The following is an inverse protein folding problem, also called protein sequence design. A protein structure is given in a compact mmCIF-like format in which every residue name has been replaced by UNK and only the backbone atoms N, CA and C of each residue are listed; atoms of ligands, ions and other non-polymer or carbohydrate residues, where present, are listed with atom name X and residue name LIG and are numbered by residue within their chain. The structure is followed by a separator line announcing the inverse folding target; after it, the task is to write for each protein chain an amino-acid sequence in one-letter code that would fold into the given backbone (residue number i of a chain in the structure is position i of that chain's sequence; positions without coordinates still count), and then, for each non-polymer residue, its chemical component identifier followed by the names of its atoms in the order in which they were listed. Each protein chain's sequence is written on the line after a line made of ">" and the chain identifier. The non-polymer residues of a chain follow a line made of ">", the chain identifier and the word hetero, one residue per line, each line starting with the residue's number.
data_IF_589880720422
#
_entry.id   IF_589880720422
#
_cell.length_a   1.000
_cell.length_b   1.000
_cell.length_c   1.000
_cell.angle_alpha   90.00
_cell.angle_beta   90.00
_cell.angle_gamma   90.00
#
_symmetry.space_group_name_H-M   'P 1'
#
loop_
_entity.id
_entity.type
_entity.pdbx_description
1 polymer ?
#
# COMPACT_ATOMS: atom_id res chain seq x y z
N UNK A 1 1.63 -16.96 -0.24
CA UNK A 1 1.79 -15.34 -0.73
C UNK A 1 2.27 -14.32 -0.08
N UNK A 2 3.69 -13.58 -0.41
CA UNK A 2 4.76 -12.79 0.72
C UNK A 2 4.07 -11.83 0.41
N UNK A 3 4.40 -11.12 1.96
CA UNK A 3 4.60 -9.55 1.86
C UNK A 3 5.06 -9.21 0.68
N UNK A 4 4.58 -7.59 0.08
CA UNK A 4 4.61 -6.74 -1.22
C UNK A 4 5.95 -6.04 -1.31
N UNK A 5 6.87 -6.22 0.59
CA UNK A 5 7.79 -5.80 0.69
C UNK A 5 9.02 -6.49 -0.27
N UNK A 6 9.11 -7.27 -0.75
CA UNK A 6 9.85 -8.17 -1.61
C UNK A 6 9.45 -7.33 -3.23
N UNK A 7 8.76 -6.78 -3.80
CA UNK A 7 8.28 -6.30 -4.46
C UNK A 7 8.99 -4.71 -4.24
N UNK A 8 8.85 -4.42 -3.33
CA UNK A 8 9.08 -2.17 -3.42
C UNK A 8 10.63 -2.32 -3.35
N UNK A 9 11.21 -2.97 -2.82
CA UNK A 9 12.88 -3.60 -2.45
C UNK A 9 13.64 -3.78 -3.95
N UNK A 10 13.33 -4.46 -4.88
CA UNK A 10 14.13 -4.65 -5.96
C UNK A 10 14.04 -3.46 -7.57
N UNK A 11 14.42 -2.74 -7.31
CA UNK A 11 15.07 -1.74 -7.81
C UNK A 11 16.07 -1.82 -9.39
N UNK A 12 15.40 -2.95 -10.23
CA UNK A 12 16.26 -3.79 -10.94
C UNK A 12 16.07 -3.04 -12.24
N UNK A 13 16.05 -2.51 -13.36
CA UNK A 13 15.64 -1.39 -14.69
C UNK A 13 15.39 -2.97 -15.53
N UNK A 14 13.98 -3.08 -15.52
CA UNK A 14 13.37 -4.57 -16.29
C UNK A 14 13.21 -4.35 -17.29
N UNK A 15 13.70 -4.92 -18.15
CA UNK A 15 13.43 -4.61 -20.15
C UNK A 15 12.22 -4.50 -20.32
N UNK A 16 12.44 -3.84 -21.34
CA UNK A 16 10.37 -3.10 -21.97
C UNK A 16 9.64 -4.65 -22.00
N UNK A 17 10.75 -5.86 -22.66
CA UNK A 17 9.19 -6.94 -22.79
C UNK A 17 9.09 -7.61 -21.73
N UNK A 18 10.10 -7.69 -20.56
CA UNK A 18 9.73 -8.00 -19.23
C UNK A 18 8.24 -7.15 -18.89
N UNK A 19 8.35 -6.11 -18.75
CA UNK A 19 7.64 -5.32 -18.47
C UNK A 19 5.84 -5.76 -18.27
N UNK A 20 5.64 -5.87 -19.90
CA UNK A 20 4.91 -6.11 -20.68
C UNK A 20 3.77 -7.53 -20.02
N UNK A 21 4.97 -8.95 -19.96
CA UNK A 21 4.86 -10.23 -19.47
C UNK A 21 4.24 -9.52 -18.08
N UNK A 22 4.58 -9.05 -17.10
CA UNK A 22 4.58 -9.22 -15.77
C UNK A 22 3.52 -7.84 -15.79
N UNK A 23 2.39 -7.18 -16.32
CA UNK A 23 1.13 -6.50 -16.68
C UNK A 23 0.00 -7.78 -17.13
N UNK A 24 0.76 -8.44 -17.87
CA UNK A 24 -0.06 -9.53 -18.51
C UNK A 24 -0.21 -10.40 -17.03
N UNK A 25 0.48 -11.03 -16.18
CA UNK A 25 0.45 -11.81 -15.29
C UNK A 25 -0.44 -11.13 -14.48
N UNK A 26 -0.24 -9.85 -14.23
CA UNK A 26 -1.15 -9.27 -12.81
C UNK A 26 -2.77 -8.88 -13.28
N UNK A 27 -2.63 -8.89 -14.52
CA UNK A 27 -4.15 -8.84 -15.23
C UNK A 27 -5.09 -10.28 -15.08
N UNK A 28 -3.89 -10.91 -15.49
CA UNK A 28 -4.66 -12.50 -14.90
C UNK A 28 -4.95 -12.83 -13.49
N UNK A 29 -3.96 -12.73 -12.31
CA UNK A 29 -4.12 -12.57 -11.18
C UNK A 29 -5.22 -11.55 -10.84
N UNK A 30 -5.55 -10.70 -11.40
CA UNK A 30 -7.01 -9.86 -10.56
C UNK A 30 -8.62 -10.61 -11.48
N UNK A 31 -7.88 -11.41 -12.54
CA UNK A 31 -9.11 -11.89 -13.19
C UNK A 31 -9.71 -13.25 -11.77
N UNK A 32 -8.47 -14.12 -11.48
CA UNK A 32 -8.76 -15.10 -11.04
C UNK A 32 -9.09 -14.51 -9.35
N UNK A 33 -8.58 -13.87 -8.92
CA UNK A 33 -9.05 -13.35 -7.87
C UNK A 33 -10.41 -13.13 -7.83
N UNK A 34 -10.92 -11.99 -8.93
CA UNK A 34 -12.52 -12.13 -9.04
C UNK A 34 -13.25 -13.30 -9.24
N UNK A 35 -12.93 -14.67 -9.80
CA UNK A 35 -13.51 -15.39 -10.07
C UNK A 35 -13.60 -16.65 -8.27
N UNK A 36 -12.36 -16.28 -7.49
CA UNK A 36 -12.17 -16.35 -6.12
C UNK A 36 -13.36 -16.19 -5.61
N UNK A 37 -13.53 -14.75 -5.41
CA UNK A 37 -14.30 -14.16 -4.30
C UNK A 37 -15.98 -14.14 -4.76
N UNK A 38 -16.48 -14.97 -6.31
CA UNK A 38 -17.15 -15.27 -6.76
C UNK A 38 -17.76 -16.49 -6.34
N UNK A 39 -16.64 -17.65 -5.89
CA UNK A 39 -17.17 -18.83 -5.40
C UNK A 39 -17.35 -18.63 -3.97
N UNK A 40 -16.67 -18.11 -3.22
CA UNK A 40 -17.55 -17.23 -1.61
C UNK A 40 -16.60 -15.81 -1.65
N UNK A 41 -18.00 -15.17 -1.29
CA UNK A 41 -17.85 -13.44 -1.13
C UNK A 41 -17.11 -13.15 0.32
N UNK A 42 -17.64 -14.05 1.16
CA UNK A 42 -17.07 -14.35 2.50
C UNK A 42 -15.87 -14.46 2.65
N UNK A 43 -15.07 -15.39 1.94
CA UNK A 43 -13.06 -15.45 1.94
C UNK A 43 -12.70 -14.33 2.06
N UNK A 44 -12.00 -13.60 3.23
CA UNK A 44 -11.38 -12.94 3.62
C UNK A 44 -9.61 -13.08 2.86
N UNK A 45 -9.34 -14.12 2.43
CA UNK A 45 -8.11 -14.50 1.58
C UNK A 45 -7.83 -14.23 0.23
N UNK A 46 -9.55 -14.30 -0.60
CA UNK A 46 -9.88 -13.93 -1.84
C UNK A 46 -9.72 -12.52 -2.04
N UNK A 47 -10.28 -11.78 -0.82
CA UNK A 47 -10.21 -10.73 -0.66
C UNK A 47 -8.98 -9.54 -0.54
N UNK A 48 -8.15 -10.50 0.10
CA UNK A 48 -6.29 -10.11 0.43
C UNK A 48 -5.34 -10.16 -0.97
N UNK A 49 -6.15 -10.79 -1.45
CA UNK A 49 -5.48 -11.53 -2.93
C UNK A 49 -5.93 -10.31 -3.95
N UNK A 50 -7.23 -10.06 -4.40
CA UNK A 50 -7.28 -9.15 -4.51
C UNK A 50 -6.73 -7.43 -4.76
N UNK A 51 -6.57 -7.69 -3.07
CA UNK A 51 -6.07 -6.40 -2.70
C UNK A 51 -4.84 -5.99 -3.17
N UNK A 52 -3.85 -7.50 -2.89
CA UNK A 52 -2.56 -7.68 -3.27
C UNK A 52 -2.35 -7.66 -4.75
N UNK A 53 -3.42 -8.08 -5.73
CA UNK A 53 -3.48 -7.82 -7.33
C UNK A 53 -3.42 -6.59 -7.53
N UNK A 54 -4.28 -5.73 -7.17
CA UNK A 54 -4.47 -4.39 -7.59
C UNK A 54 -3.09 -3.44 -6.97
N UNK A 55 -2.58 -3.85 -5.84
CA UNK A 55 -1.60 -2.87 -5.39
C UNK A 55 0.26 -3.21 -5.83
N UNK A 56 0.00 -4.51 -6.83
CA UNK A 56 0.82 -5.01 -7.52
C UNK A 56 0.72 -4.26 -8.48
N UNK A 57 -0.43 -4.19 -9.84
CA UNK A 57 -1.08 -3.33 -10.79
C UNK A 57 -0.27 -2.24 -10.57
N UNK A 58 -0.83 -1.04 -9.56
CA UNK A 58 -0.18 -0.20 -9.43
C UNK A 58 1.38 -0.09 -9.51
N UNK A 59 2.60 -0.66 -8.78
CA UNK A 59 3.59 -0.86 -8.88
C UNK A 59 4.08 -1.26 -10.25
N UNK A 60 3.34 -1.94 -11.13
CA UNK A 60 3.81 -3.09 -12.38
C UNK A 60 3.78 -1.29 -13.25
N UNK A 61 2.37 -0.93 -13.22
CA UNK A 61 1.78 0.53 -13.83
C UNK A 61 2.53 1.58 -14.07
N UNK A 62 3.93 1.33 -13.18
CA UNK A 62 4.69 2.79 -12.51
C UNK A 62 4.03 3.90 -11.66
N UNK A 63 3.31 3.25 -10.77
CA UNK A 63 2.89 3.72 -9.43
C UNK A 63 2.23 5.33 -9.74
N UNK A 64 1.36 5.85 -10.74
CA UNK A 64 0.75 6.50 -11.20
C UNK A 64 -0.78 6.65 -10.89
N UNK A 65 -1.28 5.64 -11.04
CA UNK A 65 -2.69 4.78 -11.49
C UNK A 65 -3.56 4.52 -9.77
N UNK A 66 -3.58 5.72 -9.25
CA UNK A 66 -4.13 5.90 -8.02
C UNK A 66 -5.67 5.13 -7.84
N UNK A 67 -6.24 4.82 -8.90
CA UNK A 67 -7.68 3.91 -9.18
C UNK A 67 -7.17 2.52 -8.40
N UNK A 68 -6.41 1.92 -8.98
CA UNK A 68 -5.30 0.71 -9.03
C UNK A 68 -5.61 0.71 -7.16
N UNK A 69 -4.88 1.65 -6.80
CA UNK A 69 -4.53 1.94 -4.77
C UNK A 69 -6.25 2.39 -4.10
N UNK A 70 -7.43 2.57 -4.47
CA UNK A 70 -8.63 2.38 -4.55
C UNK A 70 -9.01 0.91 -4.19
N UNK A 71 -8.89 0.83 -5.47
CA UNK A 71 -9.43 -0.72 -5.69
C UNK A 71 -8.73 -2.06 -4.81
N UNK A 72 -7.29 -1.81 -4.39
CA UNK A 72 -6.61 -2.63 -3.74
C UNK A 72 -7.42 -1.86 -1.96
N UNK A 73 -7.39 -1.05 -1.35
CA UNK A 73 -7.74 -0.39 -0.29
C UNK A 73 -9.48 -1.07 -0.03
N UNK A 74 -9.86 -0.84 -1.07
CA UNK A 74 -11.46 -1.45 -0.85
C UNK A 74 -11.35 -2.87 -0.64
N UNK A 75 -10.35 -3.87 -1.14
CA UNK A 75 -10.15 -5.27 -1.00
C UNK A 75 -9.84 -5.17 0.16
N UNK A 76 -8.98 -4.84 0.81
CA UNK A 76 -8.27 -4.77 2.17
C UNK A 76 -9.45 -4.75 3.27
N UNK A 77 -10.04 -3.63 3.04
CA UNK A 77 -11.27 -3.66 3.91
C UNK A 77 -12.45 -4.48 3.98
N UNK A 78 -12.56 -5.11 2.96
CA UNK A 78 -13.87 -6.81 2.46
C UNK A 78 -12.46 -7.53 3.00
N UNK A 79 -11.41 -7.90 3.04
CA UNK A 79 -10.82 -8.71 3.36
C UNK A 79 -10.47 -8.56 5.40
N UNK A 80 -10.45 -7.63 5.94
CA UNK A 80 -10.23 -7.53 7.45
C UNK A 80 -11.65 -8.19 7.92
N UNK A 81 -12.77 -7.71 7.36
CA UNK A 81 -14.38 -8.59 7.70
C UNK A 81 -14.19 -10.00 8.28
N UNK A 82 -13.18 -11.11 7.76
CA UNK A 82 -12.82 -11.92 7.78
C UNK A 82 -11.88 -12.52 9.32
N UNK A 83 -12.54 -12.91 10.48
CA UNK A 83 -11.55 -13.10 11.72
C UNK A 83 -9.81 -13.82 11.02
N UNK A 84 -10.31 -14.29 10.20
CA UNK A 84 -8.69 -14.87 9.82
C UNK A 84 -8.07 -14.30 9.62
N UNK A 85 -8.34 -13.33 8.75
CA UNK A 85 -7.64 -12.22 8.18
C UNK A 85 -7.17 -10.76 8.66
N UNK A 86 -8.19 -10.61 9.95
CA UNK A 86 -8.05 -9.54 10.78
C UNK A 86 -6.95 -10.33 11.98
N UNK A 87 -6.43 -11.44 11.70
CA UNK A 87 -5.12 -11.60 12.36
C UNK A 87 -3.75 -11.29 11.51
N UNK A 88 -3.99 -11.24 10.34
CA UNK A 88 -2.45 -11.38 9.25
C UNK A 88 -2.30 -10.12 9.33
N UNK A 89 -0.98 -9.97 10.18
CA UNK A 89 -0.16 -8.53 9.76
C UNK A 89 0.00 -8.05 8.67
N UNK A 90 0.52 -9.38 7.18
CA UNK A 90 0.49 -8.74 5.95
C UNK A 90 -0.34 -8.01 5.40
N UNK A 91 -1.75 -7.67 5.87
CA UNK A 91 -3.10 -7.51 5.77
C UNK A 91 -2.89 -5.67 5.74
N UNK A 92 -2.45 -5.55 7.21
CA UNK A 92 -2.66 -4.45 7.60
C UNK A 92 -1.37 -3.85 6.87
N UNK A 93 -0.13 -4.56 6.99
CA UNK A 93 0.85 -3.92 6.24
C UNK A 93 1.17 -3.60 4.57
N UNK A 94 0.04 -4.18 3.83
CA UNK A 94 -0.04 -3.97 2.23
C UNK A 94 -1.12 -2.74 2.16
N UNK A 95 -1.77 -2.61 3.37
CA UNK A 95 -3.46 -1.80 3.11
C UNK A 95 -2.57 -0.21 3.97
N UNK A 96 -1.25 -0.32 4.47
CA UNK A 96 -1.27 0.87 4.90
C UNK A 96 -0.19 1.07 3.93
N UNK A 97 0.57 0.31 3.54
CA UNK A 97 1.41 0.91 2.31
C UNK A 97 0.56 1.43 0.78
N UNK A 98 -0.78 1.00 0.85
CA UNK A 98 -1.48 1.62 -0.35
C UNK A 98 -2.10 2.88 0.41
N UNK A 99 -2.44 3.40 1.94
CA UNK A 99 -3.04 4.12 2.17
C UNK A 99 -1.84 5.76 2.19
N UNK A 100 -0.54 5.22 2.13
CA UNK A 100 0.88 5.76 2.24
C UNK A 100 0.96 6.02 0.87
N UNK A 101 1.05 5.57 -0.27
CA UNK A 101 0.49 6.37 -1.64
C UNK A 101 -0.33 6.50 -1.88
N UNK A 102 -1.36 7.00 -1.34
CA UNK A 102 -2.56 7.33 -1.50
C UNK A 102 -2.38 9.38 -0.51
N UNK A 103 -1.27 9.09 0.29
CA UNK A 103 -1.07 9.97 0.94
C UNK A 103 -1.96 10.28 1.99
N UNK A 104 -3.12 9.66 2.57
CA UNK A 104 -3.93 8.80 3.76
C UNK A 104 -2.75 9.14 5.22
N UNK A 105 -2.00 9.64 5.42
CA UNK A 105 -0.67 9.43 6.29
C UNK A 105 -1.41 8.85 7.84
N UNK A 106 -2.22 9.58 7.89
CA UNK A 106 -3.49 9.11 9.21
C UNK A 106 -3.58 7.21 9.58
N UNK A 107 -4.03 6.92 8.11
CA UNK A 107 -4.26 5.68 8.16
C UNK A 107 -3.40 5.02 7.98
N UNK A 108 -2.31 5.24 7.06
CA UNK A 108 -1.10 4.55 7.02
C UNK A 108 -0.39 4.26 7.82
N UNK A 109 -0.01 5.25 9.12
CA UNK A 109 0.14 5.04 10.43
C UNK A 109 -0.11 4.27 11.25
N UNK A 110 -1.57 4.47 11.24
CA UNK A 110 -2.37 3.04 12.24
C UNK A 110 -2.24 1.80 11.52
N UNK A 111 -2.32 1.52 9.99
CA UNK A 111 -2.31 0.24 9.88
C UNK A 111 -0.76 -0.32 9.99
N UNK A 112 0.11 0.83 9.90
CA UNK A 112 1.62 -0.09 9.94
C UNK A 112 1.82 -0.29 11.59
N UNK A 113 1.29 0.53 12.68
CA UNK A 113 1.53 0.17 14.27
C UNK A 113 0.80 -1.03 14.38
N UNK A 114 -0.44 -1.35 13.53
CA UNK A 114 -1.55 -2.86 14.07
C UNK A 114 -0.21 -3.87 13.62
N UNK A 115 -0.06 -3.70 12.26
CA UNK A 115 0.82 -4.85 11.73
C UNK A 115 2.28 -4.70 12.17
N UNK A 116 2.97 -3.93 12.77
CA UNK A 116 3.90 -3.79 14.15
C UNK A 116 4.05 -4.84 15.39
N UNK A 117 2.24 -4.21 15.87
CA UNK A 117 2.05 -4.94 16.80
C UNK A 117 1.71 -6.68 16.58
N UNK A 118 1.58 -7.03 15.60
CA UNK A 118 1.44 -8.20 15.26
C UNK A 118 2.56 -9.14 15.03
N UNK A 119 3.35 -8.67 13.99
CA UNK A 119 4.50 -8.87 13.57
C UNK A 119 5.70 -7.89 13.88
N UNK A 120 6.70 -7.78 14.95
CA UNK A 120 7.34 -6.69 14.69
C UNK A 120 8.59 -6.98 13.52
N UNK A 121 8.85 -8.38 12.84
CA UNK A 121 9.92 -8.64 12.29
C UNK A 121 9.49 -7.93 10.68
N UNK A 122 7.94 -7.79 10.55
CA UNK A 122 7.77 -7.16 9.32
C UNK A 122 8.31 -5.37 9.54
N UNK A 123 9.01 -5.21 10.14
CA UNK A 123 9.53 -3.87 9.45
C UNK A 123 9.00 -2.42 9.43
N UNK A 124 7.37 -2.68 9.83
CA UNK A 124 6.47 -1.70 10.05
C UNK A 124 6.59 -0.45 10.91
N UNK A 125 7.66 -0.31 11.57
CA UNK A 125 8.29 0.56 12.48
C UNK A 125 9.16 1.58 11.94
N UNK A 126 9.71 0.98 10.94
CA UNK A 126 10.70 1.51 10.09
C UNK A 126 9.84 2.34 9.01
N UNK A 127 8.79 2.07 8.33
CA UNK A 127 7.81 2.90 7.81
C UNK A 127 7.14 3.94 8.50
N UNK A 128 6.79 3.69 9.81
CA UNK A 128 6.13 4.74 10.80
C UNK A 128 6.85 5.66 11.00
N UNK A 129 8.40 5.45 11.36
CA UNK A 129 9.43 6.77 11.14
C UNK A 129 9.58 6.98 10.45
N UNK A 130 9.50 6.68 8.61
CA UNK A 130 9.86 7.26 7.87
C UNK A 130 8.32 8.39 7.38
N UNK A 131 7.23 8.67 8.04
CA UNK A 131 6.26 8.46 7.83
C UNK A 131 6.63 10.10 8.72
N UNK A 132 6.80 9.83 10.00
CA UNK A 132 6.26 10.83 10.68
C UNK A 132 8.30 11.69 10.31
N UNK A 133 9.11 11.41 10.08
CA UNK A 133 10.40 12.36 9.81
C UNK A 133 10.06 13.36 8.19
N UNK A 134 9.14 12.71 7.18
CA UNK A 134 8.56 13.35 6.36
C UNK A 134 7.26 14.47 6.74
N UNK A 135 6.31 14.35 7.62
CA UNK A 135 5.50 14.89 8.29
C UNK A 135 6.52 16.04 8.57
N UNK A 136 7.28 16.15 9.74
CA UNK A 136 7.58 17.03 10.16
C UNK A 136 8.89 17.84 9.27
N UNK A 137 9.01 17.26 8.36
CA UNK A 137 10.08 18.08 7.37
C UNK A 137 8.73 18.62 6.38
N UNK A 138 7.75 18.37 6.05
CA UNK A 138 6.90 19.06 5.32
C UNK A 138 6.20 20.25 6.38
N UNK A 139 5.81 19.87 7.91
CA UNK A 139 5.44 21.64 8.80
C UNK A 139 6.81 22.06 9.05
N UNK A 140 8.04 21.73 8.81
CA UNK A 140 9.10 22.73 8.77
C UNK A 140 8.99 23.73 7.87
N UNK A 141 9.21 22.98 6.81
CA UNK A 141 8.76 23.54 5.24
C UNK A 141 7.72 24.74 5.10
N UNK A 142 6.76 24.35 5.57
CA UNK A 142 5.51 25.42 5.81
C UNK A 142 5.96 26.84 6.34
N UNK A 143 6.28 26.54 7.33
CA UNK A 143 6.88 27.37 8.71
C UNK A 143 7.93 28.33 8.65
N UNK A 144 8.96 27.63 7.61
CA UNK A 144 10.07 28.11 7.29
C UNK A 144 9.71 29.40 5.86
N UNK A 145 8.63 28.84 5.01
CA UNK A 145 8.20 29.21 3.66
C UNK A 145 7.34 30.29 4.02
N UNK A 146 6.32 30.57 5.49
CA UNK A 146 5.37 31.42 5.80
C UNK A 146 6.16 32.99 6.24
N UNK A 147 7.43 32.07 7.00
CA UNK A 147 8.81 33.52 7.39
C UNK A 147 8.95 33.79 6.47
N UNK A 148 9.10 33.76 5.20
CA UNK A 148 9.58 34.26 3.81
C UNK A 148 8.34 35.42 3.66
N UNK A 149 7.60 35.18 3.47
CA UNK A 149 6.46 35.60 3.32
C UNK A 149 6.04 36.91 4.01
N UNK A 150 6.08 36.93 5.02
CA UNK A 150 5.67 38.18 6.02
C UNK A 150 7.15 39.06 5.58
N UNK A 151 8.23 38.71 5.62
CA UNK A 151 9.29 39.54 5.33
C UNK A 151 9.58 40.03 4.25
N UNK A 152 8.41 39.72 3.01
CA UNK A 152 8.39 40.83 1.60
C UNK A 152 7.49 41.13 1.89
N UNK A 153 6.53 41.59 2.91
CA UNK A 153 5.48 43.02 2.73
C UNK A 153 6.01 43.69 3.94
N UNK A 154 6.89 43.68 4.14
CA UNK A 154 7.42 44.83 5.48
C UNK A 154 8.61 45.13 4.82
#
# INVERSE_FOLDING_TARGET
>A
MTSIKGILHDKRPSTIEGSVDQALLVEESIKHAKEAIMLDIRDGNSWYNMGNAYLTSFFVGGAWDHTKLHHSVKAYQNAEKDKTMNLNPDLYYNWATADKYLENYERALRGFEVAALKDPGLGANTEVQKIISLLDKLDNAMKNGCAYLLIMET
#
